data_IF_732507466286
#
_entry.id   IF_732507466286
#
_cell.length_a   1.000
_cell.length_b   1.000
_cell.length_c   1.000
_cell.angle_alpha   90.00
_cell.angle_beta   90.00
_cell.angle_gamma   90.00
#
_symmetry.space_group_name_H-M   'P 1'
#
loop_
_entity.id
_entity.type
_entity.pdbx_description
1 polymer ?
#
# COMPACT_ATOMS: atom_id res chain seq x y z
N UNK A 1 16.72 -1.68 20.75
CA UNK A 1 15.67 -0.68 21.12
C UNK A 1 15.49 0.51 20.10
N UNK A 2 15.37 0.16 19.30
CA UNK A 2 15.76 1.82 17.63
C UNK A 2 14.91 1.91 17.16
N UNK A 3 13.74 1.89 17.76
CA UNK A 3 11.95 2.93 17.51
C UNK A 3 12.09 4.66 17.57
N UNK A 4 13.50 4.91 17.68
CA UNK A 4 13.98 6.47 18.04
C UNK A 4 15.13 6.61 16.89
N UNK A 5 15.76 5.90 16.38
CA UNK A 5 16.83 6.38 15.51
C UNK A 5 16.15 7.22 14.54
N UNK A 6 16.75 8.24 13.95
CA UNK A 6 16.40 9.73 12.93
C UNK A 6 15.99 8.99 11.74
N UNK A 7 14.86 9.60 11.75
CA UNK A 7 14.17 9.55 10.35
C UNK A 7 15.18 9.31 8.78
N UNK A 8 15.15 7.99 8.45
CA UNK A 8 16.00 7.82 7.42
C UNK A 8 15.45 7.26 6.19
N UNK A 9 15.52 8.35 5.04
CA UNK A 9 14.76 8.47 3.80
C UNK A 9 14.88 6.61 3.20
N UNK A 10 14.02 6.04 2.39
CA UNK A 10 14.15 4.75 1.74
C UNK A 10 13.45 5.15 0.29
N UNK A 11 14.39 4.27 -0.83
CA UNK A 11 14.01 4.19 -2.16
C UNK A 11 12.53 3.77 -2.11
N UNK A 12 11.81 4.48 -3.15
CA UNK A 12 10.03 4.15 -3.35
C UNK A 12 10.50 3.69 -4.58
N UNK A 13 10.02 1.97 -4.53
CA UNK A 13 9.84 1.55 -6.16
C UNK A 13 8.65 1.80 -6.49
N UNK A 14 8.11 2.14 -7.97
CA UNK A 14 6.93 1.86 -8.44
C UNK A 14 6.78 0.75 -8.90
N UNK A 15 5.63 0.22 -8.93
CA UNK A 15 4.94 -1.12 -8.97
C UNK A 15 4.14 -1.19 -10.41
N UNK A 16 4.11 -1.93 -11.31
CA UNK A 16 2.82 -2.22 -12.35
C UNK A 16 1.55 -1.89 -11.66
N UNK A 17 0.64 -1.09 -12.33
CA UNK A 17 -0.69 -0.29 -11.59
C UNK A 17 -1.54 -1.64 -11.79
N UNK A 18 -2.61 -1.87 -10.53
CA UNK A 18 -3.36 -2.77 -10.58
C UNK A 18 -4.52 -2.21 -11.18
N UNK A 19 -5.28 -3.30 -11.59
CA UNK A 19 -7.10 -3.22 -12.21
C UNK A 19 -7.69 -4.33 -11.79
N UNK A 20 -8.85 -3.94 -11.29
CA UNK A 20 -9.00 -5.31 -10.48
C UNK A 20 -10.45 -5.27 -10.06
N UNK A 21 -11.52 -5.89 -10.13
CA UNK A 21 -13.03 -5.55 -9.82
C UNK A 21 -13.33 -4.30 -9.73
N UNK A 22 -13.29 -3.23 -10.34
CA UNK A 22 -13.36 -1.83 -10.83
C UNK A 22 -12.43 -1.09 -9.81
N UNK A 23 -11.58 -1.89 -8.95
CA UNK A 23 -10.90 -0.80 -8.62
C UNK A 23 -9.42 -0.19 -9.24
N UNK A 24 -9.14 0.82 -9.19
CA UNK A 24 -7.50 1.24 -10.51
C UNK A 24 -6.74 1.52 -8.84
N UNK A 25 -5.75 0.83 -8.59
CA UNK A 25 -4.50 1.04 -7.65
C UNK A 25 -3.21 1.06 -8.40
N UNK A 26 -2.91 2.49 -8.00
CA UNK A 26 -1.83 3.36 -8.37
C UNK A 26 -0.34 2.27 -7.08
N UNK A 27 0.45 1.71 -7.07
CA UNK A 27 1.32 0.84 -6.40
C UNK A 27 2.53 0.97 -6.15
N UNK A 28 3.15 0.74 -5.03
CA UNK A 28 4.91 1.48 -4.31
C UNK A 28 4.85 0.24 -3.44
N UNK A 29 6.18 0.09 -3.73
CA UNK A 29 7.02 -0.47 -2.37
C UNK A 29 8.09 0.02 -1.89
N UNK A 30 8.32 0.25 -0.34
CA UNK A 30 9.37 0.71 -0.16
C UNK A 30 10.21 -0.27 1.04
N UNK A 31 11.32 -1.26 0.38
CA UNK A 31 12.08 -1.95 0.67
C UNK A 31 13.41 -1.27 2.09
N UNK A 32 13.41 -2.11 3.02
CA UNK A 32 14.21 -1.94 3.81
C UNK A 32 15.81 -2.00 3.42
N UNK A 33 16.66 -1.49 4.03
CA UNK A 33 18.21 -1.84 3.62
C UNK A 33 19.28 -2.98 3.60
N UNK A 34 19.23 -3.54 2.77
CA UNK A 34 19.84 -4.83 2.51
C UNK A 34 18.63 -6.17 2.33
N UNK A 35 17.24 -5.84 2.09
CA UNK A 35 16.22 -6.41 1.57
C UNK A 35 16.25 -6.35 0.03
N UNK A 36 15.47 -7.54 -0.22
CA UNK A 36 15.13 -7.84 -2.10
C UNK A 36 13.44 -7.62 -1.73
N UNK A 37 13.50 -6.94 -2.84
CA UNK A 37 11.63 -6.81 -3.26
C UNK A 37 10.94 -8.46 -3.54
N UNK A 38 10.42 -8.93 -2.69
CA UNK A 38 9.49 -10.01 -2.82
C UNK A 38 8.64 -10.45 -3.62
N UNK A 39 8.21 -10.93 -5.07
CA UNK A 39 6.98 -11.01 -5.76
C UNK A 39 5.90 -11.62 -5.27
N UNK A 40 5.72 -12.66 -4.08
CA UNK A 40 5.21 -13.06 -3.50
C UNK A 40 4.75 -12.27 -1.98
N UNK A 41 5.34 -11.78 -1.82
CA UNK A 41 4.72 -10.73 -0.69
C UNK A 41 3.78 -9.70 -1.30
N UNK A 42 4.59 -9.10 -2.76
CA UNK A 42 3.52 -8.02 -3.72
C UNK A 42 2.38 -8.59 -3.49
N UNK A 43 2.01 -9.92 -4.44
CA UNK A 43 0.69 -10.52 -4.52
C UNK A 43 0.27 -10.98 -3.07
N UNK A 44 0.51 -11.41 -2.38
CA UNK A 44 -0.32 -12.03 -0.83
C UNK A 44 -0.52 -10.33 -0.12
N UNK A 45 0.19 -9.00 -0.84
CA UNK A 45 -0.29 -7.78 0.07
C UNK A 45 -1.34 -7.39 -0.94
N UNK A 46 -1.69 -7.59 -2.05
CA UNK A 46 -2.14 -7.31 -3.34
C UNK A 46 -4.00 -8.05 -3.08
N UNK A 47 -3.66 -9.24 -2.70
CA UNK A 47 -4.78 -9.78 -2.47
C UNK A 47 -5.54 -9.67 -1.25
N UNK A 48 -4.93 -9.70 0.19
CA UNK A 48 -5.19 -8.75 1.30
C UNK A 48 -5.91 -7.27 0.68
N UNK A 49 -5.24 -6.57 0.28
CA UNK A 49 -5.83 -5.44 0.13
C UNK A 49 -7.33 -5.63 -0.72
N UNK A 50 -7.22 -6.16 -2.03
CA UNK A 50 -8.66 -6.13 -2.39
C UNK A 50 -9.67 -6.84 -1.66
N UNK A 51 -9.24 -7.92 -0.80
CA UNK A 51 -10.05 -8.49 0.22
C UNK A 51 -11.03 -7.50 1.38
N UNK A 52 -10.23 -6.42 1.62
CA UNK A 52 -10.57 -5.70 2.57
C UNK A 52 -10.67 -4.11 2.10
N UNK A 53 -11.24 -3.76 0.85
CA UNK A 53 -11.43 -2.23 -0.12
C UNK A 53 -12.61 -2.62 0.22
N UNK A 54 -13.83 -1.87 0.42
CA UNK A 54 -15.20 -1.63 0.24
C UNK A 54 -14.89 -1.87 -1.29
N UNK A 55 -16.44 -1.96 -1.62
CA UNK A 55 -17.50 -2.16 -3.31
C UNK A 55 -16.77 -0.74 -4.17
N UNK A 56 -16.02 -0.84 -4.93
CA UNK A 56 -15.92 0.78 -5.75
C UNK A 56 -17.07 1.67 -5.73
N UNK A 57 -16.76 2.74 -5.69
CA UNK A 57 -17.39 3.87 -6.25
C UNK A 57 -17.24 4.20 -7.83
N UNK A 58 -18.28 4.82 -8.29
CA UNK A 58 -18.29 5.31 -9.20
C UNK A 58 -17.01 7.02 -9.32
N UNK A 59 -17.25 7.52 -10.13
CA UNK A 59 -16.07 8.98 -10.54
C UNK A 59 -17.67 9.45 -10.29
N UNK A 60 -18.71 9.92 -10.26
CA UNK A 60 -19.75 10.22 -10.37
C UNK A 60 -20.08 10.41 -8.72
N UNK A 61 -19.81 9.20 -7.56
CA UNK A 61 -20.44 9.27 -6.18
C UNK A 61 -20.01 10.62 -5.82
N UNK A 62 -20.48 10.43 -4.85
CA UNK A 62 -20.55 11.74 -3.72
C UNK A 62 -20.04 11.77 -2.20
N UNK A 63 -19.73 10.61 -2.29
CA UNK A 63 -19.09 9.55 -1.15
C UNK A 63 -17.30 9.76 -0.78
N UNK A 64 -17.11 10.32 -2.17
CA UNK A 64 -15.51 10.40 -2.58
C UNK A 64 -14.63 8.89 -3.04
N UNK A 65 -15.23 7.72 -2.69
CA UNK A 65 -14.80 6.64 -3.04
C UNK A 65 -14.79 6.27 -4.71
N UNK A 66 -13.81 6.67 -5.59
CA UNK A 66 -14.08 6.90 -7.40
C UNK A 66 -13.36 5.49 -7.39
N UNK A 67 -12.77 4.09 -6.62
CA UNK A 67 -12.30 3.26 -7.16
C UNK A 67 -10.86 3.45 -7.68
N UNK A 68 -10.42 4.77 -7.53
CA UNK A 68 -9.31 5.08 -7.36
C UNK A 68 -8.42 4.91 -6.19
N UNK A 69 -7.12 4.34 -6.10
CA UNK A 69 -6.24 4.16 -4.66
C UNK A 69 -4.77 3.96 -4.90
N UNK A 70 -4.25 4.04 -3.52
CA UNK A 70 -3.26 4.21 -3.42
C UNK A 70 -2.78 2.94 -2.44
N UNK A 71 -1.61 1.53 -3.30
CA UNK A 71 -1.04 0.67 -2.23
C UNK A 71 0.25 1.17 -2.22
N UNK A 72 0.50 1.01 -0.60
CA UNK A 72 2.41 1.34 -0.23
C UNK A 72 2.65 0.20 0.42
N UNK A 73 3.40 -0.83 -0.42
CA UNK A 73 3.86 -1.87 0.48
C UNK A 73 4.82 -1.96 1.15
N UNK A 74 5.33 -1.65 2.57
CA UNK A 74 6.43 -1.45 3.36
C UNK A 74 7.01 -2.90 3.86
N UNK A 75 8.21 -3.29 3.14
CA UNK A 75 8.98 -4.43 3.67
C UNK A 75 9.63 -3.96 4.99
N UNK A 76 9.09 -3.55 5.94
CA UNK A 76 9.79 -3.69 7.45
C UNK A 76 10.05 -4.36 8.26
N UNK A 77 10.85 -4.38 9.05
CA UNK A 77 10.95 -5.29 10.93
C UNK A 77 10.12 -5.16 11.25
N UNK A 78 9.49 -3.63 11.49
CA UNK A 78 9.04 -3.28 12.39
C UNK A 78 7.51 -2.25 11.89
N UNK A 79 6.79 -2.68 11.72
CA UNK A 79 5.36 -1.59 11.86
C UNK A 79 4.87 -0.93 12.77
N UNK A 80 4.96 0.47 13.11
CA UNK A 80 3.88 1.26 14.02
C UNK A 80 2.46 1.70 13.24
N UNK A 81 1.34 1.03 13.71
CA UNK A 81 0.34 1.31 13.26
C UNK A 81 -0.22 2.42 14.32
N UNK A 82 -0.39 3.65 13.84
CA UNK A 82 -1.47 4.63 14.50
C UNK A 82 -2.64 5.07 13.80
N UNK A 83 -3.73 4.43 13.59
CA UNK A 83 -4.83 4.71 13.28
C UNK A 83 -5.63 6.05 13.63
N UNK A 84 -5.63 7.19 12.43
CA UNK A 84 -6.05 8.37 12.96
C UNK A 84 -7.17 8.31 12.09
N UNK A 85 -8.48 7.88 12.98
CA UNK A 85 -10.36 8.11 12.62
C UNK A 85 -9.92 9.99 12.86
N UNK A 86 -10.44 9.81 11.80
CA UNK A 86 -10.98 11.50 11.25
C UNK A 86 -12.92 11.54 11.33
#
# INVERSE_FOLDING_TARGET
MSHLDPYVAREVLTLPAMQQDGWCLKRYAIVAEGRALSQAVVEAASAEALHRLPPPGTLEDSDGNHGVGFQIIHFAETAVISPVFY
#
